data_IF_863180871292
#
_entry.id   IF_863180871292
#
_cell.length_a   1.000
_cell.length_b   1.000
_cell.length_c   1.000
_cell.angle_alpha   90.00
_cell.angle_beta   90.00
_cell.angle_gamma   90.00
#
_symmetry.space_group_name_H-M   'P 1'
#
loop_
_entity.id
_entity.type
_entity.pdbx_description
1 polymer ?
#
# COMPACT_ATOMS: atom_id res chain seq x y z
N UNK A 1 -14.02 10.23 -1.67
CA UNK A 1 -12.50 9.90 -2.25
C UNK A 1 -12.68 8.27 -1.90
N UNK A 2 -12.17 7.28 -2.82
CA UNK A 2 -12.03 6.19 -2.36
C UNK A 2 -10.29 5.93 -2.17
N UNK A 3 -10.21 5.37 -1.27
CA UNK A 3 -9.14 4.96 -0.18
C UNK A 3 -7.60 4.19 -0.61
N UNK A 4 -7.86 3.06 -1.35
CA UNK A 4 -7.67 1.91 -2.13
C UNK A 4 -7.83 2.12 -2.82
N UNK A 5 -6.34 0.56 -3.89
CA UNK A 5 -6.87 0.72 -5.18
C UNK A 5 -5.67 -0.17 -5.66
N UNK A 6 -6.14 -0.82 -6.56
CA UNK A 6 -5.45 -1.76 -7.69
C UNK A 6 -5.08 -1.55 -8.75
N UNK A 7 -3.76 -1.32 -10.05
CA UNK A 7 -3.95 -0.86 -10.70
C UNK A 7 -5.08 -2.05 -11.83
N UNK A 8 -5.40 -1.42 -12.81
CA UNK A 8 -6.13 -1.96 -13.88
C UNK A 8 -4.93 -2.45 -15.08
N UNK A 9 -5.13 -3.05 -16.03
CA UNK A 9 -4.65 -3.65 -16.98
C UNK A 9 -3.19 -2.29 -17.58
N UNK A 10 -4.16 -1.20 -18.02
CA UNK A 10 -3.36 -0.55 -18.82
C UNK A 10 -2.66 0.62 -17.42
N UNK A 11 -3.01 0.73 -16.01
CA UNK A 11 -2.39 1.38 -15.43
C UNK A 11 -1.24 0.60 -14.62
N UNK A 12 -0.09 1.11 -13.37
CA UNK A 12 0.77 2.92 -13.48
C UNK A 12 0.96 2.74 -14.87
N UNK A 13 0.91 3.95 -15.70
CA UNK A 13 1.63 4.70 -16.76
C UNK A 13 2.95 5.32 -15.50
N UNK A 14 4.04 4.45 -16.22
CA UNK A 14 4.99 5.33 -15.37
C UNK A 14 6.17 5.36 -16.75
N UNK A 15 6.14 6.71 -16.85
CA UNK A 15 7.24 7.10 -17.55
C UNK A 15 8.37 7.11 -17.63
N UNK A 16 9.08 6.90 -18.57
CA UNK A 16 10.80 5.92 -19.11
C UNK A 16 11.36 7.28 -18.70
N UNK A 17 12.62 6.43 -18.05
CA UNK A 17 13.51 7.53 -17.00
C UNK A 17 13.22 7.67 -15.74
N UNK A 18 11.86 7.08 -15.36
CA UNK A 18 11.58 7.05 -13.66
C UNK A 18 12.50 6.28 -12.77
N UNK A 19 13.53 7.54 -11.97
CA UNK A 19 14.17 6.51 -10.68
C UNK A 19 13.60 6.44 -10.13
N UNK A 20 12.74 6.78 -9.43
CA UNK A 20 12.27 6.51 -8.31
C UNK A 20 10.82 6.76 -8.55
N UNK A 21 9.78 5.32 -7.48
CA UNK A 21 8.26 5.51 -7.62
C UNK A 21 7.89 5.58 -6.07
N UNK A 22 7.27 6.58 -5.69
CA UNK A 22 6.54 6.15 -4.84
C UNK A 22 5.08 5.83 -4.62
N UNK A 23 4.81 4.40 -4.11
CA UNK A 23 3.69 3.83 -4.34
C UNK A 23 3.37 3.71 -3.09
N UNK A 24 1.69 4.22 -3.20
CA UNK A 24 1.17 5.02 -1.75
C UNK A 24 -0.26 3.89 -1.62
N UNK A 25 -0.27 3.73 -0.38
CA UNK A 25 -1.20 3.20 0.67
C UNK A 25 -1.97 3.95 1.18
N UNK A 26 -2.93 3.38 1.87
CA UNK A 26 -3.71 4.77 2.98
C UNK A 26 -3.56 3.38 4.39
N UNK A 27 -3.36 3.77 5.26
CA UNK A 27 -3.60 3.22 6.87
C UNK A 27 -4.98 3.33 6.97
N UNK A 28 -6.11 4.11 6.65
CA UNK A 28 -7.47 4.57 6.89
C UNK A 28 -7.97 3.43 6.37
N UNK A 29 -7.50 2.38 5.09
CA UNK A 29 -8.49 1.05 4.78
C UNK A 29 -8.14 -0.39 5.43
N UNK A 30 -7.27 -0.17 6.53
CA UNK A 30 -7.00 -1.40 7.80
C UNK A 30 -8.35 -1.46 8.69
N UNK A 31 -8.72 -2.74 9.05
CA UNK A 31 -10.10 -2.61 9.29
C UNK A 31 -11.31 -2.24 9.05
N UNK A 32 -11.21 -1.93 7.73
CA UNK A 32 -12.50 -1.52 7.37
C UNK A 32 -13.04 -2.07 6.35
N UNK A 33 -13.85 -2.71 5.54
CA UNK A 33 -14.86 -3.44 5.15
C UNK A 33 -14.21 -3.45 3.52
N UNK A 34 -13.63 -4.40 2.78
CA UNK A 34 -13.54 -4.13 1.34
C UNK A 34 -14.89 -3.97 0.71
N UNK A 35 -15.32 -2.92 0.12
CA UNK A 35 -16.61 -2.15 -0.87
C UNK A 35 -16.05 -1.33 -1.77
N UNK A 36 -16.79 -1.24 -2.10
CA UNK A 36 -17.00 0.16 -3.83
C UNK A 36 -16.53 1.32 -2.85
N UNK A 37 -17.11 1.66 -1.87
CA UNK A 37 -17.05 2.53 -1.02
C UNK A 37 -15.85 3.41 -1.12
N UNK A 38 -15.18 2.08 -0.02
CA UNK A 38 -13.33 2.14 -0.29
C UNK A 38 -12.64 2.09 -1.10
N UNK A 39 -13.07 1.92 -1.70
CA UNK A 39 -11.87 0.88 -2.98
C UNK A 39 -12.42 1.31 -4.04
N UNK A 40 -11.13 1.31 -5.14
CA UNK A 40 -11.64 1.33 -6.41
C UNK A 40 -11.14 -0.08 -7.01
N UNK A 41 -12.06 -0.58 -7.70
CA UNK A 41 -11.95 -1.79 -8.99
C UNK A 41 -11.76 -2.87 -7.20
N UNK A 42 -12.66 -2.90 -6.70
CA UNK A 42 -12.09 -3.92 -5.44
C UNK A 42 -12.21 -5.77 -5.71
N UNK A 43 -12.66 -5.99 -6.83
CA UNK A 43 -12.51 -7.65 -7.76
C UNK A 43 -10.86 -7.51 -7.67
N UNK A 44 -10.16 -6.58 -8.01
CA UNK A 44 -8.71 -6.62 -8.61
C UNK A 44 -8.01 -6.49 -7.08
N UNK A 45 -8.20 -5.82 -6.16
CA UNK A 45 -7.92 -6.13 -5.07
C UNK A 45 -7.96 -7.58 -4.59
N UNK A 46 -9.53 -7.82 -4.15
CA UNK A 46 -9.48 -9.13 -3.96
C UNK A 46 -8.63 -10.55 -4.69
N UNK A 47 -8.57 -9.94 -5.97
CA UNK A 47 -7.77 -11.12 -6.98
C UNK A 47 -6.42 -11.15 -6.26
N UNK A 48 -5.79 -9.86 -5.72
CA UNK A 48 -4.38 -9.59 -5.78
C UNK A 48 -3.81 -10.07 -4.49
N UNK A 49 -5.02 -10.22 -3.48
CA UNK A 49 -4.49 -9.93 -1.89
C UNK A 49 -5.07 -11.20 -1.48
N UNK A 50 -6.23 -12.04 -1.67
CA UNK A 50 -7.08 -12.60 -0.62
C UNK A 50 -7.92 -12.01 0.27
N UNK A 51 -8.32 -10.64 -0.28
CA UNK A 51 -9.21 -10.13 1.21
C UNK A 51 -11.01 -10.35 0.00
N UNK A 52 -11.62 -10.86 1.42
CA UNK A 52 -12.92 -11.30 0.71
C UNK A 52 -13.89 -10.04 0.83
N UNK A 53 -14.55 -9.76 -0.14
CA UNK A 53 -15.99 -8.79 -0.13
C UNK A 53 -16.50 -8.50 0.77
N UNK A 54 -16.66 -7.41 1.50
CA UNK A 54 -17.53 -6.89 2.85
C UNK A 54 -16.60 -7.22 3.95
N UNK A 55 -15.28 -7.45 3.99
CA UNK A 55 -14.62 -8.19 5.10
C UNK A 55 -13.75 -7.40 5.63
N UNK A 56 -13.37 -6.77 6.52
CA UNK A 56 -11.99 -5.64 6.96
C UNK A 56 -10.48 -6.43 6.59
N UNK A 57 -10.17 -5.08 6.17
CA UNK A 57 -8.94 -5.45 5.19
C UNK A 57 -7.90 -5.17 6.01
N UNK A 58 -7.55 -6.56 6.21
CA UNK A 58 -5.74 -6.88 7.39
C UNK A 58 -4.75 -6.21 6.84
N UNK A 59 -3.59 -6.38 7.49
CA UNK A 59 -2.37 -5.91 7.69
C UNK A 59 -1.47 -6.91 6.32
N UNK A 60 -1.77 -7.95 6.31
CA UNK A 60 -1.46 -9.30 5.20
C UNK A 60 -2.23 -8.74 3.92
N UNK A 61 -3.47 -8.56 3.99
CA UNK A 61 -3.92 -7.97 2.33
C UNK A 61 -2.83 -6.95 2.25
N UNK A 62 -2.89 -5.69 2.62
CA UNK A 62 -2.13 -4.55 1.82
C UNK A 62 -0.77 -5.05 1.98
N UNK A 63 0.00 -5.86 2.66
CA UNK A 63 1.52 -6.09 2.17
C UNK A 63 1.18 -6.76 1.30
N UNK A 64 0.00 -7.89 0.90
CA UNK A 64 0.23 -8.84 -0.14
C UNK A 64 0.03 -7.76 -1.45
N UNK A 65 -1.08 -6.65 -1.16
CA UNK A 65 -0.70 -5.56 -2.41
C UNK A 65 0.39 -5.01 -2.58
N UNK A 66 0.85 -4.68 -1.80
CA UNK A 66 2.14 -3.83 -1.85
C UNK A 66 3.54 -4.62 -2.75
N UNK A 67 3.93 -5.90 -2.13
CA UNK A 67 4.73 -6.72 -2.69
C UNK A 67 4.12 -7.53 -4.32
N UNK A 68 3.13 -7.00 -4.35
CA UNK A 68 2.91 -7.50 -5.96
C UNK A 68 3.09 -6.95 -7.21
N UNK A 69 3.83 -7.53 -8.38
CA UNK A 69 4.33 -7.29 -9.38
C UNK A 69 3.07 -6.48 -10.18
N UNK A 70 1.75 -7.11 -10.23
CA UNK A 70 0.51 -6.78 -10.54
C UNK A 70 -0.35 -5.45 -9.52
N UNK A 71 0.29 -5.41 -8.39
CA UNK A 71 -0.37 -4.64 -7.54
C UNK A 71 0.63 -3.46 -7.28
N UNK A 72 1.59 -2.90 -6.68
CA UNK A 72 2.05 -1.44 -6.53
C UNK A 72 3.32 -1.64 -7.09
N UNK A 73 4.07 -2.74 -7.44
CA UNK A 73 5.00 -2.89 -8.06
C UNK A 73 4.77 -3.40 -9.55
N UNK A 74 3.83 -2.89 -10.27
CA UNK A 74 3.56 -3.07 -11.24
C UNK A 74 4.36 -1.72 -11.90
N UNK A 75 5.04 -2.76 -13.42
CA UNK A 75 5.34 -1.07 -14.34
C UNK A 75 6.61 -0.32 -13.79
N UNK A 76 6.92 -1.04 -12.23
CA UNK A 76 8.01 -0.10 -11.71
C UNK A 76 9.09 -0.28 -12.80
N UNK A 77 9.53 -1.23 -13.31
CA UNK A 77 10.73 -2.21 -13.68
C UNK A 77 11.89 -1.93 -12.79
N UNK A 78 13.25 -1.57 -13.37
CA UNK A 78 14.20 -0.88 -12.37
C UNK A 78 14.28 0.64 -11.44
N UNK A 79 13.29 0.86 -11.93
CA UNK A 79 13.25 2.49 -10.68
C UNK A 79 12.92 1.69 -8.83
N UNK A 80 13.34 2.22 -8.67
CA UNK A 80 13.92 2.45 -6.68
C UNK A 80 12.45 2.65 -6.28
N UNK A 81 11.81 1.85 -5.25
CA UNK A 81 10.32 1.77 -4.99
C UNK A 81 10.42 2.20 -3.39
N UNK A 82 10.17 2.82 -3.22
CA UNK A 82 9.87 3.31 -1.81
C UNK A 82 8.25 3.09 -1.29
N UNK A 83 7.69 2.12 -1.06
CA UNK A 83 6.24 2.43 -0.42
C UNK A 83 5.94 3.71 0.81
N UNK A 84 5.06 3.77 0.20
CA UNK A 84 4.67 4.96 1.89
C UNK A 84 3.08 4.56 2.17
N UNK A 85 2.71 4.17 3.33
CA UNK A 85 1.48 3.30 4.13
C UNK A 85 1.14 5.37 4.90
N UNK A 86 0.32 6.04 3.80
CA UNK A 86 -0.12 7.35 4.57
C UNK A 86 -1.24 7.03 5.40
N UNK A 87 -1.77 8.40 5.69
CA UNK A 87 -3.11 8.19 6.85
C UNK A 87 -2.77 7.62 8.54
N UNK A 88 -1.36 7.39 8.69
CA UNK A 88 -1.51 7.09 9.94
C UNK A 88 -1.20 8.10 10.84
N UNK A 89 -3.14 8.38 11.12
CA UNK A 89 -3.26 9.55 11.96
C UNK A 89 -3.62 9.33 13.31
N UNK A 90 -3.01 8.29 14.30
CA UNK A 90 -3.71 7.60 15.58
C UNK A 90 -2.71 6.36 15.73
N UNK A 91 -3.29 6.12 17.30
CA UNK A 91 -1.63 4.90 17.51
C UNK A 91 -2.53 3.45 17.39
N UNK A 92 -3.56 3.15 16.89
CA UNK A 92 -4.32 1.77 16.31
C UNK A 92 -3.81 1.75 14.70
N UNK A 93 -3.95 2.59 13.92
CA UNK A 93 -3.36 2.59 12.65
C UNK A 93 -1.83 2.53 12.52
N UNK A 94 -1.24 3.27 13.66
CA UNK A 94 -0.05 2.96 13.61
C UNK A 94 0.80 1.37 13.49
N UNK A 95 -0.27 1.05 14.65
CA UNK A 95 0.31 -0.24 14.75
C UNK A 95 -0.11 -1.32 13.83
N UNK A 96 -1.56 -0.91 13.31
CA UNK A 96 -1.63 -2.31 12.05
C UNK A 96 -0.66 -1.73 10.83
N UNK A 97 -0.49 -0.48 10.79
CA UNK A 97 1.18 0.00 9.28
C UNK A 97 1.66 -0.60 9.80
N UNK A 98 2.77 -0.78 10.67
CA UNK A 98 3.89 -1.31 11.52
C UNK A 98 3.56 -2.82 11.02
N UNK A 99 2.86 -3.57 11.41
CA UNK A 99 2.69 -5.09 10.95
C UNK A 99 2.04 -4.89 9.36
N UNK A 100 1.67 -4.59 9.06
CA UNK A 100 1.77 -4.24 7.22
C UNK A 100 2.80 -4.21 6.77
N UNK A 101 3.84 -2.89 7.04
CA UNK A 101 5.41 -2.50 6.37
C UNK A 101 6.69 -3.75 6.95
N UNK A 102 6.31 -4.37 8.16
CA UNK A 102 7.28 -5.68 8.16
C UNK A 102 6.79 -6.89 7.31
N UNK A 103 5.21 -7.07 7.23
CA UNK A 103 5.10 -7.94 6.03
C UNK A 103 5.63 -7.98 4.98
N UNK A 104 5.01 -6.68 4.64
CA UNK A 104 5.38 -6.38 2.79
C UNK A 104 6.79 -6.51 2.63
N UNK A 105 8.01 -6.20 3.52
CA UNK A 105 9.31 -6.38 3.77
C UNK A 105 9.53 -7.77 3.52
N UNK A 106 9.02 -8.38 4.41
CA UNK A 106 9.27 -9.89 4.51
C UNK A 106 9.01 -10.30 2.66
N UNK A 107 7.74 -10.39 2.05
CA UNK A 107 7.19 -10.49 0.62
C UNK A 107 8.23 -10.32 -0.44
N UNK A 108 8.94 -9.28 -0.48
CA UNK A 108 9.61 -9.22 -1.24
C UNK A 108 11.19 -8.37 -1.32
N UNK A 109 11.95 -8.64 -2.07
CA UNK A 109 13.11 -7.49 -2.03
C UNK A 109 13.21 -5.93 -2.71
N UNK A 110 12.25 -6.27 -3.33
CA UNK A 110 12.31 -4.60 -4.63
C UNK A 110 12.12 -3.44 -3.66
N UNK A 111 11.80 -3.70 -2.58
CA UNK A 111 12.34 -2.30 -1.55
C UNK A 111 12.67 -2.98 -0.09
N UNK A 112 13.70 -1.94 0.44
CA UNK A 112 14.27 -2.57 1.42
C UNK A 112 13.78 -1.48 2.85
N UNK A 113 13.13 -0.71 2.85
CA UNK A 113 12.18 0.11 3.51
C UNK A 113 10.69 0.69 3.00
N UNK A 114 9.35 0.84 4.10
CA UNK A 114 8.40 1.28 3.91
C UNK A 114 8.18 2.45 4.76
N UNK A 115 7.54 3.60 4.34
CA UNK A 115 7.46 4.98 5.27
C UNK A 115 6.32 4.61 5.62
N UNK A 116 5.84 5.36 6.93
CA UNK A 116 4.79 5.34 7.60
C UNK A 116 4.42 7.03 7.84
N UNK A 117 3.21 7.22 7.28
CA UNK A 117 3.34 9.39 7.33
C UNK A 117 1.37 8.95 7.24
N UNK A 118 1.63 10.72 7.47
CA UNK A 118 0.71 11.41 8.41
C UNK A 118 0.50 12.62 7.60
N UNK A 119 0.64 12.54 6.09
CA UNK A 119 0.84 13.83 5.34
C UNK A 119 -0.40 15.06 5.55
N UNK A 120 -1.08 14.85 6.41
CA UNK A 120 -2.15 16.30 7.22
C UNK A 120 -0.95 16.77 8.65
N UNK A 121 -0.39 15.78 8.95
CA UNK A 121 0.47 16.54 10.26
C UNK A 121 1.71 17.82 9.67
N UNK A 122 1.96 18.49 10.59
CA UNK A 122 2.77 19.59 10.67
C UNK A 122 4.35 18.82 10.57
N UNK A 123 4.36 17.20 11.03
CA UNK A 123 5.63 16.25 10.98
C UNK A 123 4.80 14.88 9.96
N UNK A 124 5.24 14.88 8.75
CA UNK A 124 4.08 13.88 7.82
C UNK A 124 5.00 12.93 8.03
N UNK A 125 6.10 12.75 8.46
CA UNK A 125 6.62 11.64 8.53
C UNK A 125 6.56 11.33 9.85
N UNK A 126 6.06 9.73 10.09
CA UNK A 126 6.14 9.58 11.28
C UNK A 126 6.52 8.23 12.12
N UNK A 127 7.36 7.41 10.84
CA UNK A 127 8.66 6.42 11.10
C UNK A 127 9.01 5.99 9.83
N UNK A 128 9.77 5.68 9.61
CA UNK A 128 10.66 4.76 8.45
C UNK A 128 10.79 3.27 9.03
N UNK A 129 10.06 2.09 8.37
CA UNK A 129 10.92 1.24 8.95
C UNK A 129 11.89 0.58 7.80
N UNK A 130 12.71 -0.35 7.92
CA UNK A 130 13.95 -0.94 6.95
C UNK A 130 13.81 -2.60 7.98
N UNK A 131 14.27 -2.92 7.06
CA UNK A 131 15.40 -4.57 7.22
C UNK A 131 16.09 -4.52 7.85
#
# INVERSE_FOLDING_TARGET
>A
MRSIKAPAPHEPVVPEGTSTVLALVSAATLGTPLTEQIAHRPELITRLTGARWGTPLRPCHLANLMANDQGMLKNVGNARVIPIINAVDDGGRRELALETAWRALELTDRFDQVVLAAMRSANPIIQVVRR
#
